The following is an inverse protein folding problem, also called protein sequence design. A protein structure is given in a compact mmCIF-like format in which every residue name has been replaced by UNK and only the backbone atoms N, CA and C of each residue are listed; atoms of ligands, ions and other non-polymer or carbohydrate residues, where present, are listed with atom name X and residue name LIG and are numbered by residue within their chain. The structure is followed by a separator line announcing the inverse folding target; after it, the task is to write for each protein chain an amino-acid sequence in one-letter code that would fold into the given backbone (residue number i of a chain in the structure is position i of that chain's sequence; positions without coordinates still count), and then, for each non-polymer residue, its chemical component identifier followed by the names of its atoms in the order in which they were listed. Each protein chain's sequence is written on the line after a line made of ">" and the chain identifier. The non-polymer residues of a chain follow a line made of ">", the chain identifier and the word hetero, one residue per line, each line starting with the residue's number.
data_IF_599703121619
#
_entry.id   IF_599703121619
#
_cell.length_a   1.000
_cell.length_b   1.000
_cell.length_c   1.000
_cell.angle_alpha   90.00
_cell.angle_beta   90.00
_cell.angle_gamma   90.00
#
_symmetry.space_group_name_H-M   'P 1'
#
loop_
_entity.id
_entity.type
_entity.pdbx_description
1 polymer ?
#
# COMPACT_ATOMS: atom_id res chain seq x y z
N UNK A 1 -21.22 -2.40 10.60
CA UNK A 1 -20.76 -2.21 9.28
C UNK A 1 -19.09 -2.30 8.98
N UNK A 2 -18.46 -2.81 8.57
CA UNK A 2 -16.90 -2.84 8.42
C UNK A 2 -16.09 -2.50 7.52
N UNK A 3 -15.48 -2.30 7.13
CA UNK A 3 -14.40 -2.31 6.07
C UNK A 3 -14.27 -3.78 5.65
N UNK A 4 -14.32 -4.70 4.78
CA UNK A 4 -14.23 -5.77 4.17
C UNK A 4 -13.00 -6.06 3.56
N UNK A 5 -12.68 -4.75 2.68
CA UNK A 5 -11.65 -4.80 2.34
C UNK A 5 -11.17 -3.71 0.85
N UNK A 6 -9.85 -3.11 0.98
CA UNK A 6 -9.94 -2.07 -0.37
C UNK A 6 -9.75 -2.40 -1.58
N UNK A 7 -9.86 -2.19 -2.84
CA UNK A 7 -8.98 -2.73 -4.04
C UNK A 7 -8.32 -1.68 -4.92
N UNK A 8 -7.19 -1.94 -5.51
CA UNK A 8 -6.70 -1.25 -6.01
C UNK A 8 -6.16 -1.74 -7.36
N UNK A 9 -6.27 -1.46 -8.71
CA UNK A 9 -5.47 -1.79 -9.65
C UNK A 9 -3.63 -1.63 -9.59
N UNK A 10 -3.08 -2.18 -10.28
CA UNK A 10 -1.68 -2.69 -10.55
C UNK A 10 -1.19 -2.59 -11.69
N UNK A 11 0.07 -2.57 -12.47
CA UNK A 11 0.64 -2.99 -13.69
C UNK A 11 1.25 -4.41 -13.15
N UNK A 12 2.11 -4.17 -12.16
CA UNK A 12 2.95 -5.00 -11.95
C UNK A 12 2.52 -6.02 -10.45
N UNK A 13 1.47 -6.78 -10.71
CA UNK A 13 0.91 -7.69 -9.68
C UNK A 13 1.85 -8.34 -8.76
N UNK A 14 2.94 -9.32 -9.15
CA UNK A 14 4.04 -9.92 -8.73
C UNK A 14 4.59 -8.95 -7.90
N UNK A 15 5.68 -7.67 -7.84
CA UNK A 15 6.12 -6.93 -8.04
C UNK A 15 5.41 -6.27 -6.20
N UNK A 16 4.26 -6.13 -6.53
CA UNK A 16 3.45 -5.15 -5.42
C UNK A 16 2.94 -6.16 -4.37
N UNK A 17 2.69 -7.29 -4.71
CA UNK A 17 2.40 -8.34 -3.88
C UNK A 17 4.17 -8.71 -3.01
N UNK A 18 4.77 -8.71 -3.56
CA UNK A 18 6.06 -8.82 -3.04
C UNK A 18 6.77 -7.70 -2.36
N UNK A 19 6.24 -6.19 -2.64
CA UNK A 19 6.70 -5.29 -1.68
C UNK A 19 5.58 -5.51 -0.46
N UNK A 20 4.22 -5.46 -0.38
CA UNK A 20 3.65 -5.79 0.67
C UNK A 20 3.78 -6.76 1.89
N UNK A 21 4.36 -8.23 1.08
CA UNK A 21 4.61 -8.97 1.74
C UNK A 21 6.37 -9.02 2.66
N UNK A 22 6.91 -8.17 1.74
CA UNK A 22 8.00 -8.04 2.50
C UNK A 22 8.32 -6.98 3.77
N UNK A 23 7.82 -5.75 3.31
CA UNK A 23 7.45 -4.80 4.25
C UNK A 23 6.60 -4.34 5.24
N UNK A 24 5.20 -5.29 5.09
CA UNK A 24 4.10 -4.74 5.66
C UNK A 24 3.78 -6.04 6.15
N UNK A 25 4.53 -6.93 6.06
CA UNK A 25 4.17 -8.30 6.49
C UNK A 25 2.98 -9.00 6.08
N UNK A 26 2.46 -8.72 4.67
CA UNK A 26 1.40 -9.26 4.60
C UNK A 26 1.11 -11.01 4.05
N UNK A 27 0.07 -11.28 4.20
CA UNK A 27 -0.09 -12.54 3.57
C UNK A 27 -0.93 -12.67 2.40
N UNK A 28 -0.11 -13.72 1.54
CA UNK A 28 -1.13 -13.09 0.05
C UNK A 28 -1.59 -14.86 -0.15
N UNK A 29 -3.04 -14.94 -0.59
CA UNK A 29 -3.81 -16.09 -0.77
C UNK A 29 -3.14 -16.61 -2.13
N UNK A 30 -3.57 -17.56 -3.07
CA UNK A 30 -3.42 -18.12 -4.11
C UNK A 30 -4.44 -17.37 -5.28
N UNK A 31 -3.11 -16.80 -6.46
CA UNK A 31 -3.93 -16.14 -7.25
C UNK A 31 -5.04 -16.55 -8.01
N UNK A 32 -5.96 -15.90 -7.98
CA UNK A 32 -6.95 -15.98 -9.19
C UNK A 32 -6.82 -15.50 -10.78
N UNK A 33 -7.20 -15.71 -11.07
CA UNK A 33 -7.14 -15.24 -13.11
C UNK A 33 -8.37 -15.73 -13.62
N UNK A 34 -8.99 -14.84 -14.04
CA UNK A 34 -10.14 -15.13 -15.30
C UNK A 34 -10.17 -15.17 -16.25
N UNK A 35 -10.27 -16.50 -17.35
CA UNK A 35 -8.89 -16.74 -18.70
C UNK A 35 -10.78 -16.13 -19.33
N UNK A 36 -11.51 -15.51 -19.07
CA UNK A 36 -12.63 -14.70 -20.28
C UNK A 36 -12.01 -13.16 -20.25
N UNK A 37 -11.47 -12.51 -19.03
CA UNK A 37 -11.12 -11.03 -18.87
C UNK A 37 -9.80 -10.65 -18.89
N UNK A 38 -8.78 -11.75 -18.56
CA UNK A 38 -7.81 -11.68 -18.09
C UNK A 38 -7.24 -10.95 -16.90
N UNK A 39 -8.54 -10.56 -15.73
CA UNK A 39 -7.76 -10.28 -14.45
C UNK A 39 -6.93 -11.34 -13.98
N UNK A 40 -6.17 -10.76 -13.32
CA UNK A 40 -5.58 -11.26 -12.03
C UNK A 40 -5.85 -10.59 -10.45
N UNK A 41 -5.79 -11.50 -9.75
CA UNK A 41 -5.77 -10.71 -8.03
C UNK A 41 -5.37 -11.53 -7.12
N UNK A 42 -4.50 -10.68 -6.34
CA UNK A 42 -4.34 -11.50 -5.02
C UNK A 42 -4.76 -10.58 -3.92
N UNK A 43 -5.98 -11.22 -2.66
CA UNK A 43 -5.98 -10.81 -1.32
C UNK A 43 -4.84 -10.69 -0.75
N UNK A 44 -4.59 -9.81 0.03
CA UNK A 44 -3.34 -9.37 0.96
C UNK A 44 -4.28 -9.21 2.38
N UNK A 45 -3.91 -10.47 3.45
CA UNK A 45 -4.24 -10.14 4.71
C UNK A 45 -2.94 -9.50 5.25
N UNK A 46 -3.20 -8.98 6.57
CA UNK A 46 -2.34 -7.73 7.31
C UNK A 46 -3.02 -9.15 9.02
N UNK A 47 -2.04 -8.58 9.85
CA UNK A 47 -2.01 -9.43 11.39
C UNK A 47 -3.66 -8.74 11.95
N UNK A 48 -4.23 -7.68 11.14
CA UNK A 48 -5.54 -7.90 12.14
C UNK A 48 -6.51 -6.15 10.83
N UNK A 49 -7.92 -6.24 10.83
CA UNK A 49 -8.02 -5.37 10.00
C UNK A 49 -8.37 -5.46 9.18
N UNK A 50 -8.93 -4.73 7.62
CA UNK A 50 -9.48 -4.94 5.87
C UNK A 50 -8.16 -5.61 5.58
N UNK A 51 -8.77 -6.38 4.64
CA UNK A 51 -7.65 -7.05 3.98
C UNK A 51 -7.33 -5.74 2.13
N UNK A 52 -6.36 -5.65 1.66
CA UNK A 52 -5.97 -5.12 0.62
C UNK A 52 -6.54 -5.96 -0.84
N UNK A 53 -7.41 -5.76 -1.81
CA UNK A 53 -7.06 -6.58 -2.85
C UNK A 53 -6.26 -5.87 -4.11
N UNK A 54 -5.20 -6.72 -4.97
CA UNK A 54 -4.65 -5.67 -5.61
C UNK A 54 -4.58 -6.86 -6.83
N UNK A 55 -4.78 -6.10 -7.92
CA UNK A 55 -5.96 -6.51 -9.25
C UNK A 55 -4.78 -6.09 -10.46
N UNK A 56 -4.77 -6.47 -11.38
CA UNK A 56 -3.95 -6.30 -12.64
C UNK A 56 -5.28 -6.90 -13.64
N UNK A 57 -5.20 -6.18 -15.09
CA UNK A 57 -5.73 -6.86 -16.28
C UNK A 57 -5.39 -6.05 -17.47
N UNK A 58 -5.60 -7.05 -18.77
CA UNK A 58 -4.80 -6.59 -19.79
C UNK A 58 -5.33 -5.05 -20.31
N UNK A 59 -6.46 -4.44 -20.16
CA UNK A 59 -6.62 -3.45 -20.44
C UNK A 59 -6.93 -1.78 -20.03
N UNK A 60 -6.05 -2.12 -18.53
CA UNK A 60 -5.75 -1.61 -17.50
C UNK A 60 -5.04 0.12 -18.01
N UNK A 61 -5.46 0.96 -17.48
CA UNK A 61 -4.99 2.13 -18.25
C UNK A 61 -4.85 3.18 -17.00
N UNK A 62 -2.82 3.18 -17.16
CA UNK A 62 -2.16 4.09 -16.48
C UNK A 62 -2.43 5.54 -16.35
N UNK A 63 -2.75 5.73 -14.71
CA UNK A 63 -3.24 7.20 -14.65
C UNK A 63 -2.00 7.77 -14.27
N UNK A 64 -1.37 9.48 -14.52
CA UNK A 64 -0.75 10.30 -13.87
C UNK A 64 -1.65 10.27 -12.56
N UNK A 65 -0.61 10.20 -11.28
CA UNK A 65 -1.48 10.46 -9.87
C UNK A 65 -0.78 11.80 -9.54
N UNK A 66 -1.70 13.05 -9.42
CA UNK A 66 -1.39 14.08 -9.24
C UNK A 66 -1.93 14.74 -7.67
N UNK A 67 -0.95 15.21 -6.89
CA UNK A 67 -1.32 15.60 -5.34
C UNK A 67 -2.18 16.39 -5.35
N UNK A 68 -3.23 15.88 -4.50
CA UNK A 68 -4.58 17.04 -4.40
C UNK A 68 -6.06 16.63 -5.08
N UNK A 69 -5.47 16.03 -6.12
CA UNK A 69 -6.91 15.26 -6.92
C UNK A 69 -7.88 14.68 -6.02
N UNK A 70 -8.91 14.97 -6.12
CA UNK A 70 -9.91 14.33 -5.65
C UNK A 70 -10.43 12.71 -5.72
N UNK A 71 -10.86 11.99 -4.55
CA UNK A 71 -10.62 10.94 -3.97
C UNK A 71 -10.17 10.10 -3.04
N UNK A 72 -9.58 9.27 -2.98
CA UNK A 72 -8.70 7.87 -2.24
C UNK A 72 -7.23 8.61 -2.52
N UNK A 73 -6.85 8.93 -1.34
CA UNK A 73 -5.45 9.54 -1.71
C UNK A 73 -3.93 8.89 -0.82
N UNK A 74 -4.71 7.87 0.27
CA UNK A 74 -3.49 6.74 0.66
C UNK A 74 -4.04 5.71 1.52
N UNK A 75 -3.08 5.22 1.89
CA UNK A 75 -3.03 3.52 2.58
C UNK A 75 -2.85 3.77 3.48
N UNK A 76 -3.26 3.66 4.39
CA UNK A 76 -2.48 4.30 6.21
C UNK A 76 -2.19 2.67 6.68
N UNK A 77 -0.94 2.53 7.27
CA UNK A 77 -0.97 1.34 8.22
C UNK A 77 -0.28 1.75 9.54
N UNK A 78 -1.42 0.83 10.50
CA UNK A 78 -0.36 1.49 11.85
C UNK A 78 0.52 0.49 12.35
N UNK A 79 1.93 1.03 12.88
CA UNK A 79 2.66 -0.06 13.01
C UNK A 79 3.06 -0.18 14.72
N UNK A 80 1.98 0.65 15.45
CA UNK A 80 1.79 0.50 16.81
C UNK A 80 3.13 0.74 17.95
N UNK A 81 4.38 1.88 17.38
CA UNK A 81 4.48 2.90 18.04
C UNK A 81 5.68 4.23 17.25
N UNK A 82 6.21 4.84 17.52
CA UNK A 82 6.87 5.90 16.90
C UNK A 82 8.20 5.13 16.51
N UNK A 83 8.67 4.47 17.11
CA UNK A 83 10.06 3.66 16.75
C UNK A 83 9.86 2.84 15.51
N UNK A 84 9.08 2.15 15.56
CA UNK A 84 8.56 1.31 14.22
C UNK A 84 8.18 2.19 12.84
N UNK A 85 7.39 3.62 13.17
CA UNK A 85 7.64 4.02 12.05
C UNK A 85 8.57 4.68 11.40
N UNK A 86 9.95 4.86 11.93
CA UNK A 86 11.16 5.28 12.20
C UNK A 86 11.79 4.38 11.51
N UNK A 87 11.89 3.19 12.18
CA UNK A 87 12.37 2.21 11.09
C UNK A 87 11.74 1.50 9.94
N UNK A 88 10.92 1.54 9.74
CA UNK A 88 10.11 1.08 8.40
C UNK A 88 10.52 2.11 7.45
N UNK A 89 10.23 3.42 8.00
CA UNK A 89 10.48 4.67 7.11
C UNK A 89 12.30 4.37 6.76
N UNK A 90 12.69 4.17 7.15
CA UNK A 90 14.55 4.03 6.95
C UNK A 90 14.29 3.03 6.24
N UNK A 91 14.04 1.40 6.73
CA UNK A 91 14.23 0.35 5.79
C UNK A 91 13.90 0.92 3.90
N UNK A 92 12.40 1.61 4.01
CA UNK A 92 12.12 1.95 2.91
C UNK A 92 12.45 2.50 2.04
N UNK A 93 13.15 3.44 2.70
CA UNK A 93 14.41 4.65 2.25
C UNK A 93 15.56 4.20 1.72
N UNK A 94 15.93 3.41 2.49
CA UNK A 94 17.74 2.46 2.31
C UNK A 94 17.18 1.55 0.91
N UNK A 95 15.84 0.91 1.17
CA UNK A 95 16.16 -0.13 -0.41
C UNK A 95 15.53 0.95 -1.61
N UNK A 96 15.43 2.42 -1.40
CA UNK A 96 15.21 3.18 -2.71
C UNK A 96 13.76 3.71 -3.17
N UNK A 97 13.01 3.34 -1.80
CA UNK A 97 11.30 3.52 -2.02
C UNK A 97 11.51 5.37 -1.74
N UNK A 98 10.70 6.16 -2.31
CA UNK A 98 10.30 7.32 -2.27
C UNK A 98 9.89 7.89 -1.01
N UNK A 99 10.39 8.15 -0.12
CA UNK A 99 9.79 9.19 1.45
C UNK A 99 9.52 10.48 0.88
N UNK A 100 7.77 10.90 0.98
CA UNK A 100 6.97 11.89 0.54
C UNK A 100 7.25 12.78 2.01
N UNK A 101 6.60 12.44 2.59
CA UNK A 101 6.95 13.15 4.44
C UNK A 101 7.94 12.62 5.19
N UNK A 102 8.90 12.95 5.78
CA UNK A 102 9.52 12.47 7.00
C UNK A 102 8.90 12.28 8.07
N UNK A 103 9.04 11.01 9.17
CA UNK A 103 8.26 11.17 10.07
C UNK A 103 8.02 12.50 11.17
N UNK A 104 7.14 12.84 11.53
CA UNK A 104 7.06 13.43 12.21
C UNK A 104 5.62 13.68 12.93
N UNK A 105 5.58 14.41 13.70
CA UNK A 105 3.81 14.78 14.91
C UNK A 105 3.30 15.83 14.11
N UNK A 106 2.05 15.42 12.99
CA UNK A 106 0.92 16.09 12.87
C UNK A 106 0.54 17.37 13.55
N UNK A 107 -0.31 18.41 13.00
CA UNK A 107 -1.74 19.11 13.48
C UNK A 107 -2.42 18.55 14.74
N UNK A 108 -2.82 17.24 14.39
CA UNK A 108 -4.28 16.55 14.72
C UNK A 108 -3.31 15.35 15.88
N UNK A 109 -1.72 15.41 16.26
CA UNK A 109 -1.30 15.04 17.06
C UNK A 109 -1.01 13.39 16.93
N UNK A 110 -1.22 12.86 15.73
CA UNK A 110 -0.91 11.32 15.05
C UNK A 110 0.42 11.34 14.92
N UNK A 111 1.59 10.63 14.63
CA UNK A 111 3.02 10.26 14.38
C UNK A 111 2.75 9.17 13.37
N UNK A 112 3.80 10.00 12.41
CA UNK A 112 3.53 9.37 11.18
C UNK A 112 4.88 9.59 9.85
N UNK A 113 4.46 8.95 9.36
CA UNK A 113 5.71 9.24 8.01
C UNK A 113 4.78 8.99 6.43
N UNK A 114 5.00 9.43 5.18
CA UNK A 114 4.21 8.81 3.96
C UNK A 114 5.71 8.61 2.94
N UNK A 115 5.13 7.45 2.24
CA UNK A 115 6.24 6.69 1.56
C UNK A 115 5.58 6.24 0.23
N UNK A 116 6.38 6.33 -0.98
CA UNK A 116 5.66 5.81 -2.10
C UNK A 116 5.63 4.17 -2.45
N UNK A 117 4.74 3.26 -2.48
CA UNK A 117 4.65 1.83 -2.92
C UNK A 117 5.64 1.87 -4.45
N UNK A 118 5.77 1.13 -5.18
CA UNK A 118 6.40 0.44 -6.26
C UNK A 118 5.91 1.66 -7.82
N UNK A 119 4.65 1.94 -7.22
CA UNK A 119 3.51 2.21 -8.58
C UNK A 119 3.54 3.71 -7.58
N UNK A 120 3.77 4.25 -6.97
CA UNK A 120 3.39 5.79 -7.06
C UNK A 120 2.54 6.14 -6.39
N UNK A 121 1.59 4.37 -5.22
CA UNK A 121 0.41 4.96 -4.70
C UNK A 121 1.11 5.46 -2.98
N UNK A 122 0.90 6.39 -2.42
CA UNK A 122 1.19 7.01 -1.13
C UNK A 122 0.23 6.21 -0.06
N UNK A 123 1.34 5.68 0.76
CA UNK A 123 1.56 4.89 1.87
C UNK A 123 1.72 5.92 3.06
N UNK A 124 0.79 5.97 4.19
CA UNK A 124 0.78 6.54 5.48
C UNK A 124 1.25 5.12 6.51
N UNK A 125 2.63 5.56 6.92
CA UNK A 125 2.84 4.92 8.16
C UNK A 125 2.84 5.76 9.90
N UNK A 126 1.62 5.02 10.35
CA UNK A 126 1.43 5.71 11.63
C UNK A 126 1.90 4.74 12.75
N UNK A 127 2.12 5.44 13.88
CA UNK A 127 2.08 5.12 14.84
C UNK A 127 0.78 4.12 15.71
#
# INVERSE_FOLDING_TARGET
>A
MQIDHLALYVQDLETMKIFYIQYFGATANDKYHNPRTGLQTYFLTFESGSRLEIMTRPDLVVRTKAPFDAGYIHLAFSVGSREKVDALTNTLRQAGFTVTSEPRTTGDGYYESCVLDPEDNLIEIVA
#
